data_IF_369688923438
#
_entry.id   IF_369688923438
#
_cell.length_a   1.000
_cell.length_b   1.000
_cell.length_c   1.000
_cell.angle_alpha   90.00
_cell.angle_beta   90.00
_cell.angle_gamma   90.00
#
_symmetry.space_group_name_H-M   'P 1'
#
loop_
_entity.id
_entity.type
_entity.pdbx_description
1 polymer ?
#
# COMPACT_ATOMS: atom_id res chain seq x y z
N UNK A 1 -21.56 -14.21 -26.88
CA UNK A 1 -20.78 -13.17 -26.36
C UNK A 1 -21.90 -11.85 -25.91
N UNK A 2 -22.76 -12.09 -25.63
CA UNK A 2 -24.01 -11.19 -25.29
C UNK A 2 -24.30 -10.23 -23.98
N UNK A 3 -23.42 -10.57 -23.01
CA UNK A 3 -23.45 -10.05 -21.68
C UNK A 3 -22.42 -8.60 -21.47
N UNK A 4 -21.32 -8.99 -22.39
CA UNK A 4 -19.77 -8.23 -22.27
C UNK A 4 -20.28 -6.63 -22.51
N UNK A 5 -21.61 -6.14 -23.53
CA UNK A 5 -21.97 -5.34 -24.26
C UNK A 5 -23.06 -4.86 -22.77
N UNK A 6 -23.89 -5.39 -21.96
CA UNK A 6 -24.87 -4.83 -21.01
C UNK A 6 -23.90 -4.43 -19.74
N UNK A 7 -22.94 -5.19 -19.63
CA UNK A 7 -22.21 -5.25 -18.21
C UNK A 7 -20.80 -3.46 -18.81
N UNK A 8 -21.12 -3.48 -19.81
CA UNK A 8 -20.34 -2.20 -19.86
C UNK A 8 -21.36 -0.66 -20.07
N UNK A 9 -22.98 -1.37 -20.15
CA UNK A 9 -23.90 0.13 -20.10
C UNK A 9 -24.54 -0.22 -19.03
N UNK A 10 -23.83 -0.47 -17.42
CA UNK A 10 -24.69 -0.33 -16.38
C UNK A 10 -23.40 0.30 -15.63
N UNK A 11 -23.50 2.04 -15.75
CA UNK A 11 -22.98 2.99 -15.39
C UNK A 11 -23.15 3.00 -13.36
N UNK A 12 -24.09 1.44 -13.24
CA UNK A 12 -24.19 2.08 -11.41
C UNK A 12 -23.24 1.81 -10.79
N UNK A 13 -21.84 1.21 -10.86
CA UNK A 13 -20.82 1.29 -9.49
C UNK A 13 -21.00 2.58 -9.16
N UNK A 14 -22.14 2.89 -7.95
CA UNK A 14 -21.29 4.30 -7.23
C UNK A 14 -19.86 4.63 -6.98
N UNK A 15 -19.15 5.18 -7.49
CA UNK A 15 -17.66 5.65 -7.01
C UNK A 15 -17.68 5.80 -5.36
N UNK A 16 -18.65 6.53 -4.69
CA UNK A 16 -18.92 7.09 -3.49
C UNK A 16 -17.83 5.47 -2.18
N UNK A 17 -18.80 4.16 -2.74
CA UNK A 17 -17.94 2.89 -1.46
C UNK A 17 -16.26 3.12 -1.66
N UNK A 18 -16.22 3.35 -2.79
CA UNK A 18 -14.50 3.02 -3.66
C UNK A 18 -13.84 4.10 -3.20
N UNK A 19 -14.24 5.49 -3.09
CA UNK A 19 -13.65 6.71 -2.43
C UNK A 19 -13.25 6.46 -1.14
N UNK A 20 -14.38 6.00 -0.07
CA UNK A 20 -14.12 5.58 1.47
C UNK A 20 -13.48 4.64 1.57
N UNK A 21 -12.89 3.91 0.57
CA UNK A 21 -11.83 2.66 0.87
C UNK A 21 -10.94 3.02 0.18
N UNK A 22 -10.81 3.82 -0.80
CA UNK A 22 -9.16 4.55 -0.77
C UNK A 22 -8.61 5.36 0.24
N UNK A 23 -9.61 6.04 1.01
CA UNK A 23 -9.33 6.94 1.93
C UNK A 23 -9.16 6.17 3.49
N UNK A 24 -9.58 5.26 3.57
CA UNK A 24 -9.75 4.20 4.77
C UNK A 24 -7.44 3.30 4.39
N UNK A 25 -7.76 2.95 2.92
CA UNK A 25 -6.55 2.31 2.91
C UNK A 25 -5.21 3.45 2.77
N UNK A 26 -5.36 4.86 2.22
CA UNK A 26 -4.36 5.51 2.95
C UNK A 26 -4.11 6.15 4.14
N UNK A 27 -5.42 6.01 4.99
CA UNK A 27 -5.00 6.28 6.21
C UNK A 27 -4.27 4.93 6.99
N UNK A 28 -4.77 3.87 6.51
CA UNK A 28 -3.86 2.47 7.10
C UNK A 28 -2.21 2.32 6.61
N UNK A 29 -2.27 3.00 5.63
CA UNK A 29 -0.57 3.41 4.99
C UNK A 29 0.14 4.62 6.06
N UNK A 30 -1.19 5.15 6.13
CA UNK A 30 0.04 6.20 7.28
C UNK A 30 0.20 5.98 8.63
N UNK A 31 -0.80 4.95 9.18
CA UNK A 31 -0.99 4.41 10.55
C UNK A 31 0.98 3.19 10.36
N UNK A 32 0.56 2.38 9.71
CA UNK A 32 1.91 1.68 9.31
C UNK A 32 3.35 2.49 8.96
N UNK A 33 3.31 3.54 8.60
CA UNK A 33 4.37 4.28 8.54
C UNK A 33 5.10 5.08 10.00
N UNK A 34 3.98 5.46 10.34
CA UNK A 34 4.06 5.66 12.08
C UNK A 34 4.62 4.77 12.69
N UNK A 35 4.25 3.66 12.61
CA UNK A 35 4.55 2.59 13.26
C UNK A 35 5.91 2.31 13.11
N UNK A 36 6.02 1.52 11.46
CA UNK A 36 7.66 1.52 11.49
C UNK A 36 8.21 2.68 11.36
N UNK A 37 8.25 4.33 11.29
CA UNK A 37 9.26 5.08 11.79
C UNK A 37 9.49 5.23 13.07
N UNK A 38 8.43 4.75 14.06
CA UNK A 38 8.69 4.33 15.69
C UNK A 38 10.20 3.63 15.66
N UNK A 39 9.71 2.65 15.13
CA UNK A 39 10.27 0.97 15.43
C UNK A 39 12.05 1.59 14.72
N UNK A 40 12.39 2.38 13.85
CA UNK A 40 13.37 2.76 13.17
C UNK A 40 14.16 3.64 13.93
N UNK A 41 13.01 4.62 14.60
CA UNK A 41 13.69 5.97 15.77
C UNK A 41 14.49 5.12 16.81
N UNK A 42 13.27 4.25 17.60
CA UNK A 42 13.81 3.06 18.19
C UNK A 42 15.04 2.46 18.45
N UNK A 43 15.45 1.69 16.81
CA UNK A 43 16.39 1.13 16.26
C UNK A 43 17.50 1.97 16.71
N UNK A 44 17.69 3.28 15.71
CA UNK A 44 18.60 4.09 15.60
C UNK A 44 19.36 4.66 17.13
N UNK A 45 17.90 4.58 18.40
CA UNK A 45 18.31 4.91 19.61
C UNK A 45 19.16 4.15 20.32
N UNK A 46 19.01 2.64 19.99
CA UNK A 46 19.73 1.06 20.92
C UNK A 46 21.15 1.22 20.50
N UNK A 47 21.80 2.31 18.90
CA UNK A 47 22.74 1.46 19.21
C UNK A 47 23.34 0.46 18.66
N UNK A 48 22.89 -0.78 18.64
CA UNK A 48 22.73 -1.99 18.44
C UNK A 48 22.46 -2.58 17.06
N UNK A 49 23.66 -2.94 16.10
CA UNK A 49 23.67 -3.18 14.82
C UNK A 49 22.85 -4.68 14.37
N UNK A 50 21.28 -4.39 14.25
CA UNK A 50 20.70 -5.89 13.50
C UNK A 50 21.64 -6.57 12.47
N UNK A 51 21.31 -7.39 12.48
CA UNK A 51 21.63 -8.48 11.52
C UNK A 51 21.40 -8.08 10.00
N UNK A 52 20.01 -7.50 9.96
CA UNK A 52 19.17 -7.18 8.63
C UNK A 52 19.89 -6.51 7.69
N UNK A 53 19.72 -7.31 6.42
CA UNK A 53 20.49 -6.41 4.91
C UNK A 53 19.71 -5.09 5.07
N UNK A 54 20.57 -3.52 4.87
CA UNK A 54 19.85 -2.38 4.69
C UNK A 54 18.81 -2.26 3.28
N UNK A 55 18.84 -2.96 2.36
CA UNK A 55 17.83 -3.94 1.26
C UNK A 55 16.92 -4.15 1.33
N UNK A 56 16.49 -4.66 2.28
CA UNK A 56 15.35 -5.59 2.97
C UNK A 56 14.57 -3.97 3.62
N UNK A 57 15.27 -3.36 4.51
CA UNK A 57 14.57 -2.17 5.42
C UNK A 57 14.49 -1.08 3.94
N UNK A 58 14.91 -0.97 2.81
CA UNK A 58 14.51 0.20 1.73
C UNK A 58 13.71 -0.71 0.87
N UNK A 59 13.43 -1.95 0.88
CA UNK A 59 12.37 -2.37 0.06
C UNK A 59 11.19 -2.60 0.66
N UNK A 60 11.20 -2.59 2.22
CA UNK A 60 10.05 -2.28 3.28
C UNK A 60 9.76 -1.21 2.74
N UNK A 61 10.37 -0.23 3.07
CA UNK A 61 9.98 1.32 3.52
C UNK A 61 9.31 1.54 1.50
N UNK A 62 9.70 0.95 0.56
CA UNK A 62 9.51 1.75 -0.79
C UNK A 62 8.30 0.22 -1.08
N UNK A 63 8.28 -0.64 -0.95
CA UNK A 63 6.93 -1.39 -1.45
C UNK A 63 5.68 -1.51 0.16
N UNK A 64 6.13 -1.84 1.23
CA UNK A 64 5.18 -1.21 1.55
C UNK A 64 4.60 0.58 2.05
N UNK A 65 5.11 1.18 1.50
CA UNK A 65 4.91 2.60 2.11
C UNK A 65 4.94 3.63 0.80
N UNK A 66 5.73 3.79 0.00
CA UNK A 66 5.94 4.91 -0.86
C UNK A 66 5.58 4.30 -1.90
N UNK A 67 5.11 3.06 -2.33
CA UNK A 67 4.57 2.75 -3.60
C UNK A 67 3.10 2.68 -3.45
N UNK A 68 2.54 2.26 -2.20
CA UNK A 68 1.34 2.12 -2.04
C UNK A 68 0.47 3.43 -2.08
N UNK A 69 1.28 4.67 -1.81
CA UNK A 69 0.65 5.93 -1.09
C UNK A 69 1.05 6.52 -2.69
N UNK A 70 1.84 6.48 -3.37
CA UNK A 70 1.69 6.82 -4.50
C UNK A 70 0.66 6.36 -5.80
N UNK A 71 0.76 5.07 -5.68
CA UNK A 71 -0.66 4.38 -6.11
C UNK A 71 -2.13 4.63 -5.66
N UNK A 72 -2.02 4.77 -5.03
CA UNK A 72 -3.45 5.32 -3.79
C UNK A 72 -4.00 7.01 -4.34
N UNK A 73 -2.86 7.89 -4.40
CA UNK A 73 -2.70 8.84 -5.03
C UNK A 73 -3.24 8.69 -6.82
N UNK A 74 -2.44 8.06 -7.16
CA UNK A 74 -3.14 7.85 -8.48
C UNK A 74 -4.28 7.32 -9.36
N UNK A 75 -4.70 6.36 -7.90
CA UNK A 75 -6.16 5.58 -8.01
C UNK A 75 -6.74 6.67 -7.73
N UNK A 76 -6.68 7.45 -6.66
CA UNK A 76 -7.69 9.27 -6.36
C UNK A 76 -7.78 10.00 -8.16
N UNK A 77 -6.74 10.08 -8.94
CA UNK A 77 -6.92 10.90 -9.90
C UNK A 77 -7.69 10.45 -10.82
N UNK A 78 -7.32 8.48 -11.11
CA UNK A 78 -8.09 8.10 -11.74
C UNK A 78 -9.38 8.29 -11.66
N UNK A 79 -10.22 8.44 -10.59
CA UNK A 79 -11.12 8.61 -10.00
C UNK A 79 -12.25 9.59 -10.39
N UNK A 80 -11.10 10.71 -10.78
CA UNK A 80 -11.99 12.14 -10.90
C UNK A 80 -12.19 12.08 -12.50
N UNK A 81 -11.90 11.07 -13.48
CA UNK A 81 -12.31 10.77 -14.43
C UNK A 81 -13.52 9.63 -14.81
N UNK A 82 -14.31 9.36 -14.47
CA UNK A 82 -15.21 8.26 -14.14
C UNK A 82 -14.83 6.68 -15.01
N UNK A 83 -13.21 6.63 -15.23
CA UNK A 83 -12.32 5.42 -16.07
C UNK A 83 -12.17 4.40 -15.05
N UNK A 84 -13.34 3.54 -14.30
CA UNK A 84 -13.28 2.65 -13.61
C UNK A 84 -12.58 1.41 -13.89
N UNK A 85 -12.24 1.04 -15.04
CA UNK A 85 -11.57 -0.16 -15.72
C UNK A 85 -9.58 -0.10 -15.14
N UNK A 86 -9.53 1.53 -15.48
CA UNK A 86 -7.91 1.52 -15.27
C UNK A 86 -7.36 1.70 -13.60
N UNK A 87 -8.74 2.16 -12.83
CA UNK A 87 -8.70 2.41 -11.43
C UNK A 87 -8.16 1.31 -10.85
N UNK A 88 -8.74 0.21 -11.27
CA UNK A 88 -8.93 -1.49 -10.72
C UNK A 88 -7.36 -2.11 -10.98
N UNK A 89 -7.12 -1.72 -12.08
CA UNK A 89 -5.80 -2.03 -12.29
C UNK A 89 -4.83 -1.77 -11.35
N UNK A 90 -4.78 -0.10 -10.96
CA UNK A 90 -3.83 0.51 -9.81
C UNK A 90 -3.98 0.09 -8.78
N UNK A 91 -5.34 -0.55 -8.20
CA UNK A 91 -5.60 -0.79 -6.94
C UNK A 91 -4.56 -2.23 -6.73
N UNK A 92 -5.05 -3.58 -7.74
CA UNK A 92 -4.25 -4.26 -7.97
C UNK A 92 -2.99 -4.45 -7.57
N UNK A 93 -2.27 -3.67 -7.72
CA UNK A 93 -0.88 -3.53 -8.01
C UNK A 93 -0.28 -2.90 -6.70
N UNK A 94 -1.64 -1.74 -5.94
CA UNK A 94 -1.02 -1.50 -4.74
C UNK A 94 -1.17 -2.81 -3.45
N UNK A 95 -2.11 -3.66 -3.61
CA UNK A 95 -2.66 -5.03 -3.02
C UNK A 95 -0.88 -5.81 -3.50
N UNK A 96 -0.71 -5.90 -4.56
CA UNK A 96 0.60 -6.49 -4.48
C UNK A 96 1.61 -6.32 -3.59
N UNK A 97 2.11 -4.68 -3.99
CA UNK A 97 2.98 -4.26 -3.47
C UNK A 97 2.83 -3.98 -2.02
N UNK A 98 1.62 -4.07 -1.52
CA UNK A 98 1.30 -4.32 -0.19
C UNK A 98 1.59 -5.27 0.66
N UNK A 99 1.15 -6.27 -0.31
CA UNK A 99 1.62 -7.52 0.21
C UNK A 99 3.07 -7.78 0.62
N UNK A 100 4.01 -7.42 -0.69
CA UNK A 100 4.72 -7.22 -0.54
C UNK A 100 6.17 -7.12 0.52
N UNK A 101 5.22 -5.43 0.85
CA UNK A 101 6.01 -4.88 1.95
C UNK A 101 6.31 -5.69 3.16
N UNK A 102 4.74 -6.22 3.68
CA UNK A 102 4.20 -7.12 4.62
C UNK A 102 5.23 -8.14 4.87
N UNK A 103 5.84 -9.11 3.79
CA UNK A 103 6.42 -10.01 3.73
C UNK A 103 7.95 -9.65 4.08
N UNK A 104 8.04 -8.59 3.78
CA UNK A 104 9.70 -8.05 4.06
C UNK A 104 9.59 -7.61 5.64
N UNK A 105 8.49 -7.01 5.69
CA UNK A 105 8.35 -6.76 7.21
C UNK A 105 8.49 -8.01 8.37
N UNK A 106 7.66 -9.22 8.03
CA UNK A 106 7.42 -10.03 8.81
C UNK A 106 8.94 -10.81 8.72
N UNK A 107 9.43 -10.82 8.10
CA UNK A 107 11.14 -11.60 7.64
C UNK A 107 12.23 -10.59 8.47
N UNK A 108 12.05 -9.14 8.71
CA UNK A 108 12.92 -8.07 9.28
C UNK A 108 12.07 -8.09 10.80
N UNK A 109 11.22 -8.94 11.23
CA UNK A 109 10.71 -9.18 12.47
C UNK A 109 11.33 -9.95 13.27
N UNK A 110 11.79 -10.84 12.25
CA UNK A 110 12.56 -12.71 13.02
C UNK A 110 13.90 -12.12 13.35
N UNK A 111 15.03 -10.94 12.68
CA UNK A 111 15.78 -10.36 13.21
C UNK A 111 15.81 -8.89 14.06
N UNK A 112 14.83 -8.47 13.86
CA UNK A 112 14.89 -7.12 14.50
C UNK A 112 13.93 -7.07 15.98
N UNK A 113 14.34 -6.48 17.23
CA UNK A 113 13.51 -6.58 18.02
C UNK A 113 11.96 -5.43 17.84
N UNK A 114 12.31 -4.57 16.78
CA UNK A 114 11.26 -3.08 16.62
C UNK A 114 10.60 -3.76 15.22
N UNK A 115 9.07 -2.80 15.50
CA UNK A 115 8.84 -3.16 14.38
C UNK A 115 9.48 -2.14 13.27
N UNK A 116 9.60 -2.57 12.11
CA UNK A 116 10.00 -1.71 10.47
C UNK A 116 9.15 -1.99 9.46
#
# INVERSE_FOLDING_TARGET
MFLGHWYLNTPTMQLAPLRKLLRLMVLAILLRAVFSGVGLACLWSSGSPDPFPITFLILRWLAGIAIPLLLAWMTSKTLDIPNTQSATGILYVAVIMTFTGELVARLLSTSSRYPL
#
